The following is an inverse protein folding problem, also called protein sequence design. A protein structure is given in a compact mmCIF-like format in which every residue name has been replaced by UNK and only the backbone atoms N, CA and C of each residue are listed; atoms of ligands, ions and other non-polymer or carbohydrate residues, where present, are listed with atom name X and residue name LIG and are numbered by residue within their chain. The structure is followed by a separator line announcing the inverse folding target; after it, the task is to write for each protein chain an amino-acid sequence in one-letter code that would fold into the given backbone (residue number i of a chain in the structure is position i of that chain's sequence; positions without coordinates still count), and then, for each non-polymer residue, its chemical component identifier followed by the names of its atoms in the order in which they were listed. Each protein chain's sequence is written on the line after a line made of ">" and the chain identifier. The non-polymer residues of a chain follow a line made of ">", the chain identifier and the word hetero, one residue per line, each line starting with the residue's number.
data_IF_742789900463
#
_entry.id   IF_742789900463
#
_cell.length_a   1.000
_cell.length_b   1.000
_cell.length_c   1.000
_cell.angle_alpha   90.00
_cell.angle_beta   90.00
_cell.angle_gamma   90.00
#
_symmetry.space_group_name_H-M   'P 1'
#
loop_
_entity.id
_entity.type
_entity.pdbx_description
1 polymer ?
#
# COMPACT_ATOMS: atom_id res chain seq x y z
N UNK A 1 10.26 20.33 13.50
CA UNK A 1 9.02 20.10 13.27
C UNK A 1 9.00 18.16 13.03
N UNK A 2 8.71 17.19 13.83
CA UNK A 2 8.09 15.78 13.38
C UNK A 2 7.09 15.54 13.03
N UNK A 3 7.03 15.19 11.11
CA UNK A 3 5.59 14.66 10.94
C UNK A 3 5.79 13.33 11.51
N UNK A 4 4.61 13.54 11.99
CA UNK A 4 3.85 12.22 12.55
C UNK A 4 3.09 11.47 11.16
N UNK A 5 4.02 10.71 10.66
CA UNK A 5 3.26 9.63 9.59
C UNK A 5 1.88 9.25 10.13
N UNK A 6 1.02 9.77 10.16
CA UNK A 6 -0.40 8.62 10.23
C UNK A 6 0.01 7.32 9.24
N UNK A 7 -0.35 5.90 10.00
CA UNK A 7 -0.20 5.16 8.98
C UNK A 7 -1.39 4.78 8.22
N UNK A 8 -0.90 4.89 6.89
CA UNK A 8 -0.97 4.28 5.76
C UNK A 8 -2.95 4.70 5.01
N UNK A 9 -3.05 5.52 5.32
CA UNK A 9 -4.20 5.96 4.67
C UNK A 9 -4.14 6.59 3.02
N UNK A 10 -3.84 6.06 2.48
CA UNK A 10 -3.28 6.47 1.19
C UNK A 10 -4.47 7.35 0.61
N UNK A 11 -3.65 8.86 0.70
CA UNK A 11 -4.75 10.20 0.51
C UNK A 11 -4.83 9.93 -1.23
N UNK A 12 -5.56 9.73 -1.81
CA UNK A 12 -5.40 9.77 -3.66
C UNK A 12 -5.97 8.98 -4.12
N UNK A 13 -6.24 7.44 -3.83
CA UNK A 13 -6.46 6.18 -4.30
C UNK A 13 -7.23 6.99 -5.86
N UNK A 14 -8.05 7.70 -5.67
CA UNK A 14 -8.96 7.97 -6.98
C UNK A 14 -8.06 9.05 -7.80
N UNK A 15 -6.75 9.26 -7.74
CA UNK A 15 -6.03 9.83 -8.49
C UNK A 15 -5.15 9.15 -9.27
N UNK A 16 -4.91 9.06 -10.69
CA UNK A 16 -4.01 8.32 -11.49
C UNK A 16 -2.60 9.82 -11.93
N UNK A 17 -1.68 9.00 -12.03
CA UNK A 17 -0.47 10.48 -12.54
C UNK A 17 0.44 9.56 -13.49
N UNK A 18 0.45 10.28 -14.72
CA UNK A 18 1.11 9.30 -16.13
C UNK A 18 2.18 10.36 -16.68
N UNK A 19 3.43 9.91 -16.54
CA UNK A 19 4.21 10.70 -17.46
C UNK A 19 4.03 11.35 -18.87
N UNK A 20 4.04 11.85 -19.58
CA UNK A 20 4.16 12.32 -20.18
C UNK A 20 4.95 13.59 -21.61
N UNK A 21 4.70 13.54 -22.69
CA UNK A 21 5.95 14.01 -23.43
C UNK A 21 5.61 15.86 -23.90
N UNK A 22 4.24 15.91 -23.75
CA UNK A 22 3.66 16.79 -23.91
C UNK A 22 2.25 16.93 -24.03
N UNK A 23 1.52 18.48 -23.76
CA UNK A 23 0.02 18.67 -23.47
C UNK A 23 -0.97 18.34 -24.58
N UNK A 24 -0.41 17.68 -25.79
CA UNK A 24 -1.67 17.71 -26.85
C UNK A 24 -2.82 17.00 -26.39
N UNK A 25 -3.91 17.30 -26.91
CA UNK A 25 -5.16 16.57 -26.75
C UNK A 25 -5.04 14.75 -26.53
N UNK A 26 -4.04 14.50 -27.48
CA UNK A 26 -3.75 12.90 -28.04
C UNK A 26 -2.87 12.50 -26.52
N UNK A 27 -1.85 13.42 -26.34
CA UNK A 27 -1.19 12.68 -24.76
C UNK A 27 -2.51 12.78 -23.88
N UNK A 28 -3.41 13.92 -23.85
CA UNK A 28 -4.32 13.85 -22.43
C UNK A 28 -5.42 12.94 -22.86
N UNK A 29 -5.14 12.44 -24.20
CA UNK A 29 -6.82 11.45 -24.22
C UNK A 29 -5.99 9.89 -23.67
N UNK A 30 -4.72 9.51 -24.05
CA UNK A 30 -4.29 8.35 -23.67
C UNK A 30 -3.85 8.11 -22.48
N UNK A 31 -2.84 9.39 -21.83
CA UNK A 31 -3.15 9.89 -20.46
C UNK A 31 -4.24 9.50 -19.67
N UNK A 32 -5.48 9.83 -19.63
CA UNK A 32 -6.60 9.69 -19.11
C UNK A 32 -7.11 8.14 -18.94
N UNK A 33 -6.50 7.89 -19.86
CA UNK A 33 -6.74 6.04 -20.09
C UNK A 33 -6.17 5.36 -19.74
N UNK A 34 -4.88 5.86 -19.33
CA UNK A 34 -3.42 4.96 -18.61
C UNK A 34 -3.71 5.26 -17.02
N UNK A 35 -4.19 7.05 -16.70
CA UNK A 35 -4.85 7.03 -15.36
C UNK A 35 -5.86 6.83 -14.68
N UNK A 36 -7.11 5.75 -15.64
CA UNK A 36 -8.05 5.33 -15.03
C UNK A 36 -8.10 4.06 -14.51
N UNK A 37 -6.80 3.25 -15.57
CA UNK A 37 -6.48 2.19 -15.34
C UNK A 37 -5.80 1.65 -14.41
N UNK A 38 -5.06 2.73 -13.98
CA UNK A 38 -3.69 2.91 -12.90
C UNK A 38 -5.04 3.00 -11.45
N UNK A 39 -6.40 3.57 -11.24
CA UNK A 39 -7.10 3.95 -10.39
C UNK A 39 -7.60 2.52 -10.27
N UNK A 40 -8.11 1.79 -11.47
CA UNK A 40 -8.66 0.37 -10.98
C UNK A 40 -7.55 -0.15 -10.55
N UNK A 41 -6.68 -0.35 -10.49
CA UNK A 41 -5.71 -1.41 -10.50
C UNK A 41 -5.38 -0.81 -8.84
N UNK A 42 -5.44 0.19 -8.34
CA UNK A 42 -5.39 0.72 -6.92
C UNK A 42 -6.59 0.12 -5.98
N UNK A 43 -7.39 0.28 -6.88
CA UNK A 43 -8.84 0.37 -5.80
C UNK A 43 -9.36 -1.47 -5.53
N UNK A 44 -8.56 -2.45 -7.16
CA UNK A 44 -8.96 -3.32 -6.80
C UNK A 44 -7.76 -4.60 -5.86
N UNK A 45 -6.76 -3.95 -6.11
CA UNK A 45 -5.21 -4.40 -5.77
C UNK A 45 -5.00 -5.71 -6.94
N UNK A 46 -5.58 -5.90 -7.90
CA UNK A 46 -5.20 -7.00 -8.79
C UNK A 46 -5.13 -6.08 -10.22
N UNK A 47 -3.75 -6.10 -10.83
CA UNK A 47 -3.11 -5.57 -12.04
C UNK A 47 -4.07 -6.17 -13.45
N UNK A 48 -4.52 -7.67 -13.33
CA UNK A 48 -5.01 -8.04 -14.28
C UNK A 48 -7.15 -7.66 -14.45
N UNK A 49 -7.60 -6.38 -13.59
CA UNK A 49 -8.46 -6.01 -13.42
C UNK A 49 -8.93 -5.41 -14.81
N UNK A 50 -8.08 -5.28 -15.14
CA UNK A 50 -8.32 -3.91 -15.98
C UNK A 50 -8.50 -5.19 -18.06
N UNK A 51 -8.34 -6.15 -17.66
CA UNK A 51 -8.85 -6.86 -18.99
C UNK A 51 -10.08 -7.55 -18.59
N UNK A 52 -10.75 -7.12 -17.75
CA UNK A 52 -12.27 -6.99 -17.78
C UNK A 52 -13.22 -6.37 -18.88
N UNK A 53 -14.02 -6.87 -19.23
CA UNK A 53 -14.39 -6.64 -20.08
C UNK A 53 -15.38 -4.92 -20.10
N UNK A 54 -15.73 -5.36 -18.95
CA UNK A 54 -16.67 -3.93 -18.52
C UNK A 54 -15.47 -2.81 -18.34
N UNK A 55 -14.84 -3.42 -17.35
CA UNK A 55 -13.77 -2.48 -16.47
C UNK A 55 -12.79 -1.91 -17.97
N UNK A 56 -12.55 -2.10 -19.22
CA UNK A 56 -11.83 -2.63 -20.40
C UNK A 56 -13.26 -1.10 -21.15
N UNK A 57 -14.06 -1.09 -21.58
CA UNK A 57 -14.98 -0.43 -21.43
C UNK A 57 -15.54 1.23 -21.03
N UNK A 58 -15.19 1.08 -20.00
CA UNK A 58 -14.80 2.09 -18.85
C UNK A 58 -13.74 3.29 -19.31
N UNK A 59 -12.76 1.98 -19.40
CA UNK A 59 -10.80 2.83 -19.52
C UNK A 59 -10.92 3.12 -20.79
N UNK A 60 -12.03 3.24 -21.61
CA UNK A 60 -12.12 3.69 -23.22
C UNK A 60 -12.90 4.76 -22.94
N UNK A 61 -13.70 4.86 -21.99
CA UNK A 61 -15.06 6.27 -21.88
C UNK A 61 -14.76 6.96 -20.51
N UNK A 62 -12.81 7.09 -20.13
CA UNK A 62 -12.54 7.28 -18.82
C UNK A 62 -13.45 9.00 -18.61
N UNK A 63 -13.41 9.47 -19.47
CA UNK A 63 -14.44 10.82 -19.23
C UNK A 63 -15.49 10.96 -18.29
N UNK A 64 -16.35 9.98 -18.72
CA UNK A 64 -17.22 9.71 -17.83
C UNK A 64 -17.18 9.54 -16.36
N UNK A 65 -15.63 8.89 -15.92
CA UNK A 65 -15.35 8.75 -14.29
C UNK A 65 -15.03 9.94 -14.08
N UNK A 66 -13.89 10.83 -15.12
CA UNK A 66 -12.84 12.02 -14.52
C UNK A 66 -14.23 12.94 -13.69
N UNK A 67 -13.55 13.57 -12.56
CA UNK A 67 -13.27 14.72 -12.10
C UNK A 67 -12.90 15.80 -12.29
N UNK A 68 -11.45 15.94 -12.69
CA UNK A 68 -10.66 17.00 -12.86
C UNK A 68 -9.15 15.91 -13.70
N UNK A 69 -8.97 17.47 -14.07
CA UNK A 69 -7.21 16.61 -15.03
C UNK A 69 -6.46 17.98 -14.83
N UNK A 70 -5.13 18.26 -14.83
CA UNK A 70 -3.92 18.60 -14.85
C UNK A 70 -2.76 18.53 -15.28
N UNK A 71 -2.16 19.37 -15.75
CA UNK A 71 -0.52 18.79 -16.06
C UNK A 71 0.18 19.24 -15.07
N UNK A 72 1.34 18.49 -14.41
CA UNK A 72 2.23 19.38 -13.52
C UNK A 72 3.71 18.56 -13.40
N UNK A 73 4.10 19.75 -13.24
CA UNK A 73 5.94 19.37 -13.70
C UNK A 73 6.28 18.77 -12.32
N UNK A 74 7.06 17.53 -12.37
CA UNK A 74 7.44 16.89 -11.43
C UNK A 74 8.84 16.60 -11.60
N UNK A 75 9.76 17.23 -10.90
CA UNK A 75 11.41 17.24 -11.32
C UNK A 75 11.89 17.60 -12.50
N UNK A 76 11.97 16.83 -13.40
CA UNK A 76 12.43 17.07 -15.60
C UNK A 76 11.23 16.47 -15.73
N UNK A 77 10.21 15.94 -15.26
CA UNK A 77 8.89 15.12 -15.73
C UNK A 77 7.80 15.83 -15.94
N UNK A 78 7.13 15.74 -16.97
CA UNK A 78 5.74 16.53 -17.44
C UNK A 78 4.48 15.62 -16.40
N UNK A 79 3.62 15.55 -15.74
CA UNK A 79 3.14 14.94 -15.18
C UNK A 79 1.55 15.11 -15.80
N UNK A 80 0.74 14.52 -16.41
CA UNK A 80 -0.79 14.67 -16.57
C UNK A 80 -0.94 13.81 -15.25
N UNK A 81 -1.78 14.33 -14.10
CA UNK A 81 -2.46 14.02 -13.09
C UNK A 81 -4.37 14.11 -13.22
N UNK A 82 -5.11 13.31 -12.88
CA UNK A 82 -6.16 13.11 -13.36
C UNK A 82 -6.80 12.19 -11.76
N UNK A 83 -8.34 13.12 -11.34
CA UNK A 83 -8.66 12.65 -9.99
C UNK A 83 -10.14 12.16 -10.87
N UNK A 84 -10.38 10.42 -10.05
CA UNK A 84 -11.98 10.29 -10.65
C UNK A 84 -12.87 10.19 -9.70
N UNK A 85 -14.08 9.64 -10.10
CA UNK A 85 -14.99 9.80 -8.98
C UNK A 85 -14.82 7.98 -8.85
N UNK A 86 -14.51 7.93 -7.09
CA UNK A 86 -14.44 6.70 -6.69
C UNK A 86 -15.55 5.80 -6.30
N UNK A 87 -16.51 6.25 -6.16
CA UNK A 87 -18.01 5.70 -5.82
C UNK A 87 -18.25 5.00 -7.02
N UNK A 88 -18.09 5.58 -8.20
CA UNK A 88 -18.74 4.79 -9.49
C UNK A 88 -17.91 4.06 -9.69
N UNK A 89 -16.71 4.15 -9.32
CA UNK A 89 -15.30 3.23 -9.89
C UNK A 89 -15.51 1.97 -9.18
N UNK A 90 -15.86 2.11 -7.71
CA UNK A 90 -15.72 0.74 -6.47
C UNK A 90 -17.40 0.30 -6.96
N UNK A 91 -18.16 0.87 -7.09
CA UNK A 91 -19.24 0.29 -8.15
C UNK A 91 -19.61 -0.85 -9.03
N UNK A 92 -18.84 -0.18 -9.78
CA UNK A 92 -18.72 -0.83 -11.29
C UNK A 92 -17.76 -2.01 -10.96
N UNK A 93 -16.43 -2.37 -9.90
CA UNK A 93 -16.00 -3.14 -9.62
C UNK A 93 -16.88 -4.20 -8.70
N UNK A 94 -17.58 -3.76 -8.23
CA UNK A 94 -18.35 -4.55 -7.59
C UNK A 94 -19.41 -5.24 -8.14
N UNK A 95 -20.27 -4.38 -9.24
CA UNK A 95 -20.81 -5.18 -10.17
C UNK A 95 -20.04 -6.35 -11.30
N UNK A 96 -19.06 -5.92 -10.86
CA UNK A 96 -18.08 -6.77 -12.13
C UNK A 96 -17.21 -7.64 -11.23
N UNK A 97 -18.32 -8.38 -9.79
CA UNK A 97 -17.86 -9.31 -9.27
C UNK A 97 -16.36 -9.25 -8.65
N UNK A 98 -15.84 -8.47 -8.60
CA UNK A 98 -14.44 -8.16 -8.27
C UNK A 98 -14.18 -7.26 -6.93
N UNK A 99 -13.37 -7.42 -6.33
CA UNK A 99 -12.98 -7.51 -4.72
C UNK A 99 -12.87 -5.81 -4.48
N UNK A 100 -12.69 -5.20 -3.50
CA UNK A 100 -12.20 -3.89 -3.61
C UNK A 100 -11.15 -3.21 -1.86
N UNK A 101 -10.43 -2.64 -2.28
CA UNK A 101 -9.20 -2.68 -1.34
C UNK A 101 -9.65 -1.36 -0.74
N UNK A 102 -9.75 -1.65 0.43
CA UNK A 102 -9.40 -0.40 1.64
C UNK A 102 -8.45 0.66 1.40
N UNK A 103 -8.74 2.02 1.77
CA UNK A 103 -7.74 2.98 1.47
C UNK A 103 -7.04 3.15 2.59
N UNK A 104 -6.89 2.16 4.20
CA UNK A 104 -6.04 1.96 5.18
C UNK A 104 -5.58 0.75 4.39
N UNK A 105 -4.15 0.72 4.65
CA UNK A 105 -3.10 -0.44 4.06
C UNK A 105 -2.00 0.24 4.48
N UNK A 106 -1.34 -0.99 4.94
CA UNK A 106 0.29 -1.25 5.88
C UNK A 106 1.16 -0.23 4.69
N UNK A 107 1.83 0.46 5.56
CA UNK A 107 3.37 1.16 4.55
C UNK A 107 4.78 -0.15 4.64
N UNK A 108 5.69 -0.23 4.26
CA UNK A 108 6.73 0.04 4.29
C UNK A 108 7.99 0.37 4.48
N UNK A 109 8.63 -0.10 4.83
CA UNK A 109 10.56 0.52 4.61
C UNK A 109 11.05 -0.62 3.97
N UNK A 110 11.79 -0.23 3.07
CA UNK A 110 12.27 -0.88 1.93
C UNK A 110 13.99 -0.64 2.10
N UNK A 111 14.96 -1.95 2.68
CA UNK A 111 16.61 -1.68 2.47
C UNK A 111 16.72 -2.52 1.26
N UNK A 112 17.09 -2.07 0.28
CA UNK A 112 17.63 -2.31 -0.75
C UNK A 112 19.09 -1.90 -0.85
N UNK A 113 19.79 -3.03 -0.91
CA UNK A 113 21.56 -3.13 -1.66
C UNK A 113 21.75 -3.74 -3.19
N UNK A 114 22.12 -2.86 -3.75
CA UNK A 114 22.30 -3.39 -5.02
C UNK A 114 24.21 -3.37 -5.79
N UNK A 115 24.21 -4.93 -6.53
CA UNK A 115 25.75 -4.94 -7.01
C UNK A 115 25.89 -4.15 -8.22
N UNK A 116 26.50 -3.50 -8.15
CA UNK A 116 26.84 -2.68 -9.56
C UNK A 116 28.21 -3.71 -10.47
N UNK A 117 28.25 -3.47 -11.97
CA UNK A 117 28.93 -3.50 -12.65
C UNK A 117 30.87 -4.14 -11.93
N UNK A 118 31.09 -3.63 -11.08
CA UNK A 118 32.45 -3.70 -10.23
C UNK A 118 32.54 -4.39 -9.24
N UNK A 119 31.30 -5.20 -8.19
CA UNK A 119 31.02 -6.02 -7.72
C UNK A 119 31.04 -5.09 -6.61
N UNK A 120 30.61 -3.90 -6.28
CA UNK A 120 30.54 -3.05 -5.62
C UNK A 120 28.89 -2.82 -4.66
N UNK A 121 28.68 -2.97 -3.36
CA UNK A 121 27.63 -3.11 -2.89
C UNK A 121 27.03 -1.75 -2.21
N UNK A 122 25.87 -1.63 -3.16
CA UNK A 122 25.75 -0.09 -2.41
C UNK A 122 24.16 0.41 -1.92
N UNK A 123 23.79 0.43 -0.96
CA UNK A 123 22.00 0.69 -0.35
C UNK A 123 21.65 1.99 -1.20
N UNK A 124 20.57 2.02 -1.33
CA UNK A 124 19.73 2.99 -2.07
C UNK A 124 18.76 3.63 -0.55
N UNK A 125 19.12 4.95 -0.93
CA UNK A 125 18.85 5.84 -0.36
C UNK A 125 17.79 6.70 -1.24
N UNK A 126 16.82 7.69 -0.82
CA UNK A 126 15.81 8.81 -0.51
C UNK A 126 16.66 9.53 -1.43
N UNK A 127 18.12 10.10 -1.47
CA UNK A 127 18.73 10.89 -1.82
C UNK A 127 19.86 10.23 -2.89
N UNK A 128 19.79 9.15 -3.46
CA UNK A 128 20.48 8.48 -4.54
C UNK A 128 20.88 9.06 -5.84
N UNK A 129 21.94 9.29 -6.13
CA UNK A 129 21.94 10.02 -7.72
C UNK A 129 21.24 9.31 -8.50
N UNK A 130 21.02 7.87 -8.37
CA UNK A 130 20.00 7.28 -9.40
C UNK A 130 18.54 7.44 -9.33
N UNK A 131 18.01 7.02 -10.24
CA UNK A 131 16.22 7.04 -10.15
C UNK A 131 15.67 6.01 -9.67
N UNK A 132 16.51 5.36 -8.91
CA UNK A 132 15.39 4.20 -8.26
C UNK A 132 14.59 4.16 -7.58
N UNK A 133 15.56 5.31 -6.40
CA UNK A 133 13.92 5.57 -4.95
C UNK A 133 13.28 6.03 -6.09
N UNK A 134 12.74 7.16 -7.06
CA UNK A 134 12.20 7.74 -7.77
C UNK A 134 11.20 6.52 -8.53
N UNK A 135 12.07 5.77 -8.73
CA UNK A 135 10.79 4.73 -9.81
C UNK A 135 10.28 3.71 -8.74
N UNK A 136 10.70 3.40 -7.88
CA UNK A 136 10.49 2.43 -6.74
C UNK A 136 8.58 3.44 -6.03
N UNK A 137 9.11 4.77 -5.45
CA UNK A 137 7.76 5.86 -5.65
C UNK A 137 6.58 5.92 -6.30
N UNK A 138 7.11 6.02 -7.60
CA UNK A 138 6.17 6.18 -8.58
C UNK A 138 5.47 4.92 -9.33
N UNK A 139 6.53 3.66 -8.92
CA UNK A 139 5.91 2.55 -8.88
C UNK A 139 4.86 1.75 -7.83
N UNK A 140 4.85 2.20 -6.87
CA UNK A 140 3.89 2.21 -5.34
C UNK A 140 2.60 3.13 -5.47
N UNK A 141 3.29 4.38 -5.79
CA UNK A 141 1.97 5.23 -6.19
C UNK A 141 1.22 4.55 -7.30
N UNK A 142 1.60 4.14 -8.64
CA UNK A 142 0.49 3.26 -9.14
C UNK A 142 -0.11 1.74 -8.68
N UNK A 143 0.42 1.21 -7.83
CA UNK A 143 -0.39 0.34 -7.05
C UNK A 143 -0.76 0.21 -6.26
N UNK A 144 -0.95 1.83 -5.55
CA UNK A 144 -1.71 1.87 -4.58
C UNK A 144 -1.23 1.55 -2.90
N UNK A 145 0.07 1.31 -3.00
CA UNK A 145 0.44 1.02 -1.65
C UNK A 145 1.83 2.23 -1.38
N UNK A 146 2.26 2.03 0.33
CA UNK A 146 3.17 3.25 0.68
C UNK A 146 3.99 2.44 0.88
N UNK A 147 5.47 2.96 0.68
CA UNK A 147 6.43 2.76 0.77
C UNK A 147 7.71 3.82 1.06
N UNK A 148 8.57 3.61 2.24
CA UNK A 148 9.53 4.76 2.71
C UNK A 148 10.86 3.84 2.19
N UNK A 149 11.83 4.76 1.54
CA UNK A 149 13.18 4.57 1.39
C UNK A 149 13.81 5.29 2.70
N UNK A 150 14.57 4.81 3.07
CA UNK A 150 15.37 5.05 4.08
C UNK A 150 16.42 6.26 3.69
N UNK A 151 16.46 7.43 4.36
CA UNK A 151 16.62 8.83 4.17
C UNK A 151 18.15 9.01 3.67
N UNK A 152 18.95 8.01 4.71
CA UNK A 152 20.62 7.99 3.94
C UNK A 152 21.35 8.88 4.89
N UNK A 153 20.44 9.38 6.19
CA UNK A 153 21.43 10.29 6.93
C UNK A 153 22.06 9.56 7.79
N UNK A 154 23.34 10.45 8.66
CA UNK A 154 23.73 10.33 10.21
C UNK A 154 23.50 8.89 10.68
N UNK A 155 22.72 8.79 10.85
CA UNK A 155 22.37 7.29 11.84
C UNK A 155 21.64 6.69 10.52
N UNK A 156 21.14 6.48 9.76
CA UNK A 156 21.42 4.87 9.06
C UNK A 156 22.68 4.48 8.66
N UNK A 157 23.63 5.25 8.41
CA UNK A 157 24.86 5.22 7.88
C UNK A 157 25.79 4.85 8.85
N UNK A 158 25.45 4.88 10.25
CA UNK A 158 26.41 4.50 11.18
C UNK A 158 25.46 3.29 11.59
N UNK A 159 24.29 3.06 11.56
CA UNK A 159 24.06 1.54 11.99
C UNK A 159 23.51 0.65 11.42
N UNK A 160 23.22 0.90 10.11
CA UNK A 160 23.00 -0.42 8.93
C UNK A 160 24.31 0.13 8.06
N UNK A 161 24.95 -1.10 7.57
CA UNK A 161 26.22 -1.48 6.87
C UNK A 161 24.99 -2.08 5.81
N UNK A 162 26.12 -1.32 4.67
CA UNK A 162 25.59 -2.37 2.95
C UNK A 162 25.53 -4.17 3.09
N UNK A 163 26.26 -4.57 4.31
CA UNK A 163 26.18 -5.76 4.59
C UNK A 163 25.44 -6.65 5.13
N UNK A 164 24.98 -5.71 6.23
CA UNK A 164 23.60 -5.73 6.77
C UNK A 164 22.48 -6.44 6.10
N UNK A 165 21.86 -5.25 4.89
CA UNK A 165 20.91 -5.96 4.00
C UNK A 165 21.40 -6.58 3.37
N UNK A 166 22.46 -6.50 2.55
CA UNK A 166 23.07 -7.74 1.53
C UNK A 166 22.68 -9.40 2.24
N UNK A 167 23.20 -9.28 3.87
CA UNK A 167 23.01 -10.92 4.34
C UNK A 167 21.83 -10.99 5.05
N UNK A 168 20.50 -9.59 5.04
CA UNK A 168 19.45 -10.10 5.06
C UNK A 168 19.40 -9.88 7.17
N UNK A 169 19.81 -9.30 7.66
CA UNK A 169 20.53 -9.30 9.07
C UNK A 169 18.68 -8.90 9.77
N UNK A 170 17.50 -9.34 9.44
CA UNK A 170 16.22 -8.91 9.48
C UNK A 170 16.42 -8.32 10.72
N UNK A 171 16.89 -8.98 12.36
CA UNK A 171 16.29 -8.22 13.37
C UNK A 171 17.35 -6.81 13.68
N UNK A 172 18.20 -6.50 12.85
CA UNK A 172 19.23 -5.41 12.80
C UNK A 172 18.06 -4.36 12.41
N UNK A 173 17.89 -5.22 11.16
CA UNK A 173 17.24 -4.18 10.07
C UNK A 173 15.49 -3.66 10.93
N UNK A 174 15.21 -4.43 11.65
CA UNK A 174 13.84 -4.43 12.63
C UNK A 174 13.97 -3.18 13.31
N UNK A 175 15.18 -3.47 14.02
CA UNK A 175 15.72 -1.89 15.00
C UNK A 175 15.57 -0.61 14.35
N UNK A 176 16.36 -0.61 13.06
CA UNK A 176 16.90 0.35 12.66
C UNK A 176 15.45 0.79 11.82
N UNK A 177 14.51 -0.06 11.63
CA UNK A 177 13.38 0.57 10.90
C UNK A 177 12.21 1.21 11.63
N UNK A 178 12.24 1.26 13.10
CA UNK A 178 10.97 1.69 14.00
C UNK A 178 11.57 3.00 14.04
N UNK A 179 12.63 3.68 13.39
CA UNK A 179 12.47 4.88 13.33
C UNK A 179 11.76 5.30 12.22
N UNK A 180 11.22 4.90 10.91
CA UNK A 180 10.17 5.06 10.23
C UNK A 180 8.90 5.29 9.96
N UNK A 181 8.44 4.13 11.00
CA UNK A 181 6.96 3.83 11.60
C UNK A 181 6.07 3.42 10.49
N UNK A 182 7.14 2.14 9.92
CA UNK A 182 6.26 1.62 8.99
C UNK A 182 5.83 0.08 9.49
N UNK A 183 4.97 -0.29 8.78
CA UNK A 183 3.90 -2.02 9.35
C UNK A 183 4.98 -3.18 8.95
N UNK A 184 5.75 -2.82 7.68
CA UNK A 184 6.43 -3.73 7.28
C UNK A 184 7.50 -3.17 6.76
N UNK A 185 8.61 -4.46 7.11
CA UNK A 185 9.86 -4.51 6.58
C UNK A 185 10.40 -5.17 5.23
N UNK A 186 10.96 -4.33 4.16
CA UNK A 186 11.34 -5.70 2.98
C UNK A 186 12.95 -5.13 3.03
N UNK A 187 13.38 -6.05 3.08
CA UNK A 187 15.06 -6.13 3.18
C UNK A 187 15.32 -6.88 1.62
N UNK A 188 15.99 -6.95 0.57
CA UNK A 188 16.30 -6.94 -0.89
C UNK A 188 17.82 -6.78 -1.39
N UNK A 189 18.21 -7.63 -1.84
CA UNK A 189 19.45 -7.27 -2.72
C UNK A 189 19.31 -7.72 -3.82
N UNK A 190 20.17 -7.17 -4.92
CA UNK A 190 20.11 -7.12 -6.18
C UNK A 190 21.47 -7.71 -6.83
N UNK A 191 21.89 -8.70 -7.79
CA UNK A 191 22.85 -8.76 -8.19
C UNK A 191 22.81 -9.18 -9.63
N UNK A 192 23.94 -9.33 -10.10
CA UNK A 192 24.20 -9.39 -11.47
C UNK A 192 24.23 -11.25 -11.70
N UNK A 193 23.71 -11.91 -12.32
CA UNK A 193 23.58 -13.10 -13.19
C UNK A 193 25.16 -13.40 -13.54
N UNK A 194 26.18 -14.37 -13.01
CA UNK A 194 27.57 -14.82 -13.50
C UNK A 194 27.06 -15.44 -14.52
N UNK A 195 27.60 -15.63 -15.97
CA UNK A 195 27.20 -16.88 -16.86
C UNK A 195 27.66 -17.96 -16.30
N UNK A 196 28.61 -18.50 -15.20
CA UNK A 196 28.75 -19.85 -14.63
C UNK A 196 27.87 -20.16 -13.48
N UNK A 197 26.62 -19.51 -13.26
CA UNK A 197 25.48 -19.63 -12.57
C UNK A 197 24.30 -19.87 -13.57
N UNK A 198 24.19 -19.65 -14.23
CA UNK A 198 23.24 -20.57 -15.22
C UNK A 198 22.77 -21.85 -15.02
N UNK A 199 21.72 -21.68 -14.66
CA UNK A 199 21.34 -23.12 -13.95
C UNK A 199 19.67 -23.18 -15.30
N UNK A 200 19.02 -24.28 -15.45
CA UNK A 200 17.59 -24.79 -15.96
C UNK A 200 16.32 -23.89 -14.91
N UNK A 201 16.67 -23.21 -14.43
CA UNK A 201 15.84 -22.85 -13.34
C UNK A 201 16.08 -21.32 -13.41
N UNK A 202 17.25 -20.50 -14.03
CA UNK A 202 17.20 -19.31 -14.56
C UNK A 202 16.54 -19.07 -15.79
N UNK A 203 15.62 -17.89 -15.97
CA UNK A 203 15.60 -17.86 -17.67
C UNK A 203 16.60 -16.85 -18.40
N UNK A 204 16.37 -17.91 -19.43
CA UNK A 204 17.79 -17.09 -20.68
C UNK A 204 17.89 -16.18 -20.78
N UNK A 205 16.91 -15.23 -20.70
CA UNK A 205 17.23 -14.07 -21.10
C UNK A 205 17.26 -12.76 -19.43
N UNK A 206 17.09 -13.57 -18.95
CA UNK A 206 17.35 -12.49 -17.09
C UNK A 206 18.83 -12.36 -16.75
N UNK A 207 19.22 -11.47 -16.61
CA UNK A 207 20.80 -10.71 -16.37
C UNK A 207 20.44 -10.08 -15.15
N UNK A 208 19.63 -10.13 -14.25
CA UNK A 208 19.85 -9.63 -13.06
C UNK A 208 18.66 -10.78 -12.03
N UNK A 209 19.30 -10.87 -10.75
CA UNK A 209 18.31 -11.38 -9.41
C UNK A 209 18.11 -10.29 -8.23
N UNK A 210 17.15 -10.59 -7.85
CA UNK A 210 16.38 -10.08 -6.67
C UNK A 210 16.33 -11.44 -5.55
N UNK A 211 17.14 -10.96 -4.70
CA UNK A 211 16.39 -11.92 -3.17
C UNK A 211 15.78 -10.95 -2.38
N UNK A 212 14.76 -11.20 -1.95
CA UNK A 212 13.92 -10.54 -0.40
C UNK A 212 13.32 -11.58 0.08
N UNK A 213 13.24 -10.48 1.69
CA UNK A 213 12.07 -11.17 2.70
C UNK A 213 11.33 -9.72 2.45
N UNK A 214 10.11 -10.39 3.00
CA UNK A 214 8.94 -9.01 3.61
C UNK A 214 8.48 -9.80 5.17
N UNK A 215 8.22 -8.78 5.88
CA UNK A 215 8.52 -9.34 7.47
C UNK A 215 7.76 -8.17 7.82
N UNK A 216 6.97 -8.05 9.51
CA UNK A 216 6.66 -7.02 10.10
C UNK A 216 7.80 -6.34 10.23
N UNK A 217 7.79 -4.93 10.54
CA UNK A 217 8.35 -4.07 11.07
C UNK A 217 8.81 -4.15 12.52
N UNK A 218 8.02 -4.22 13.21
CA UNK A 218 7.98 -5.00 14.57
C UNK A 218 8.25 -6.53 15.14
N UNK A 219 9.39 -6.33 15.44
CA UNK A 219 9.57 -8.09 16.14
C UNK A 219 8.59 -8.52 17.45
N UNK A 220 8.08 -7.99 17.70
CA UNK A 220 7.08 -8.36 18.90
C UNK A 220 5.73 -8.75 18.09
N UNK A 221 5.32 -8.30 16.81
CA UNK A 221 4.70 -8.69 16.08
C UNK A 221 4.66 -10.05 15.45
N UNK A 222 3.88 -10.85 15.41
CA UNK A 222 3.67 -12.11 14.72
C UNK A 222 4.49 -11.94 13.44
N UNK A 223 5.57 -13.03 12.89
CA UNK A 223 6.37 -13.09 11.79
C UNK A 223 5.35 -13.18 11.27
N UNK A 224 4.87 -12.94 9.74
CA UNK A 224 4.55 -13.35 8.48
C UNK A 224 5.81 -12.91 7.69
N UNK A 225 6.05 -14.07 7.35
CA UNK A 225 7.86 -13.72 6.77
C UNK A 225 7.16 -14.77 5.43
N UNK A 226 7.42 -13.53 4.54
CA UNK A 226 7.32 -13.73 2.56
C UNK A 226 8.68 -13.44 2.26
N UNK A 227 9.20 -14.61 1.56
CA UNK A 227 10.68 -14.55 0.94
C UNK A 227 10.73 -15.14 -0.41
N UNK A 228 11.30 -14.61 -1.07
CA UNK A 228 11.32 -14.92 -2.36
C UNK A 228 12.29 -15.03 -3.40
N UNK A 229 12.29 -14.77 -4.81
CA UNK A 229 13.62 -14.19 -5.69
C UNK A 229 12.87 -14.27 -7.12
N UNK A 230 13.56 -12.89 -7.68
CA UNK A 230 13.20 -12.32 -8.78
C UNK A 230 14.05 -12.53 -9.95
N UNK A 231 13.33 -12.92 -10.93
CA UNK A 231 14.92 -12.78 -11.87
C UNK A 231 14.22 -12.16 -12.94
N UNK A 232 14.94 -10.94 -13.66
CA UNK A 232 14.45 -10.03 -14.65
C UNK A 232 16.00 -9.20 -15.76
N UNK A 233 15.27 -8.61 -16.81
CA UNK A 233 17.04 -8.14 -18.02
C UNK A 233 17.56 -6.57 -17.35
N UNK A 234 17.14 -6.15 -16.37
CA UNK A 234 17.78 -5.23 -15.74
C UNK A 234 17.72 -4.85 -14.03
N UNK A 235 18.16 -4.19 -13.48
CA UNK A 235 18.22 -3.76 -11.75
C UNK A 235 16.97 -3.09 -11.59
N UNK A 236 16.40 -2.14 -12.49
CA UNK A 236 15.10 -1.61 -12.07
C UNK A 236 13.73 -2.85 -12.83
N UNK A 237 13.96 -3.50 -13.53
CA UNK A 237 12.69 -4.63 -13.78
C UNK A 237 12.26 -5.49 -12.37
N UNK A 238 13.59 -6.09 -11.92
CA UNK A 238 13.46 -6.66 -11.12
C UNK A 238 13.45 -6.21 -9.65
N UNK A 239 13.53 -4.50 -9.30
CA UNK A 239 13.01 -4.04 -8.14
C UNK A 239 11.51 -3.30 -8.57
N UNK A 240 11.06 -2.94 -9.27
CA UNK A 240 9.84 -2.99 -9.54
C UNK A 240 9.02 -4.03 -9.70
N UNK A 241 9.01 -4.98 -10.06
CA UNK A 241 8.60 -6.48 -9.25
C UNK A 241 8.54 -6.98 -8.61
N UNK A 242 9.49 -6.32 -7.39
CA UNK A 242 9.22 -6.48 -6.02
C UNK A 242 8.35 -5.72 -5.55
N UNK A 243 7.84 -4.49 -5.73
CA UNK A 243 6.75 -3.45 -5.38
C UNK A 243 5.68 -4.10 -6.06
N UNK A 244 5.25 -4.90 -6.87
CA UNK A 244 3.88 -5.38 -7.11
C UNK A 244 4.11 -6.87 -6.80
N UNK A 245 5.16 -7.63 -6.24
CA UNK A 245 4.83 -8.59 -5.29
C UNK A 245 4.36 -7.82 -3.72
N UNK A 246 5.03 -7.26 -3.45
CA UNK A 246 4.31 -6.13 -2.10
C UNK A 246 2.51 -5.94 -1.72
N UNK A 247 2.73 -5.69 -3.26
CA UNK A 247 1.40 -4.92 -3.45
C UNK A 247 0.23 -6.13 -3.44
N UNK A 248 0.99 -7.09 -4.18
CA UNK A 248 0.12 -8.17 -4.12
C UNK A 248 -0.02 -9.00 -2.77
N UNK A 249 0.78 -9.47 -2.39
CA UNK A 249 0.52 -9.83 -0.86
C UNK A 249 -0.25 -8.68 0.34
N UNK A 250 -0.04 -7.99 -0.11
CA UNK A 250 -1.04 -6.67 0.38
C UNK A 250 -2.45 -7.14 0.60
N UNK A 251 -2.67 -6.84 -0.87
CA UNK A 251 -4.11 -7.38 -1.52
C UNK A 251 -4.55 -8.32 -1.13
N UNK A 252 -3.94 -9.67 -1.28
CA UNK A 252 -4.16 -11.14 -0.65
C UNK A 252 -5.21 -11.13 0.67
N UNK A 253 -4.53 -10.23 1.37
CA UNK A 253 -4.52 -9.87 2.99
C UNK A 253 -5.65 -9.13 3.28
N UNK A 254 -5.85 -7.70 2.44
CA UNK A 254 -6.47 -6.63 2.99
C UNK A 254 -7.78 -5.97 2.03
N UNK A 255 -7.78 -7.21 0.62
CA UNK A 255 -8.54 -6.83 0.18
C UNK A 255 -10.06 -7.00 0.45
N UNK A 256 -11.26 -6.90 0.92
CA UNK A 256 -12.74 -6.84 0.97
C UNK A 256 -12.95 -7.83 0.03
N UNK A 257 -13.33 -9.52 0.26
CA UNK A 257 -14.32 -10.02 -0.10
C UNK A 257 -15.44 -9.56 -0.08
N UNK A 258 -16.03 -8.85 -1.50
CA UNK A 258 -17.39 -8.37 -1.37
C UNK A 258 -18.62 -9.45 -1.90
N UNK A 259 -17.88 -10.57 -1.98
CA UNK A 259 -18.55 -12.14 -3.05
C UNK A 259 -19.21 -13.01 -1.82
N UNK A 260 -19.08 -12.84 -0.46
CA UNK A 260 -19.19 -13.66 0.69
C UNK A 260 -20.71 -13.29 0.82
N UNK A 261 -21.26 -14.75 0.29
CA UNK A 261 -22.69 -14.86 0.70
C UNK A 261 -23.46 -14.59 1.84
N UNK A 262 -22.39 -13.96 3.22
CA UNK A 262 -23.45 -13.21 4.10
C UNK A 262 -24.00 -12.33 3.90
N UNK A 263 -24.96 -12.59 3.79
CA UNK A 263 -25.81 -10.59 3.81
C UNK A 263 -25.51 -10.11 4.81
N UNK A 264 -25.66 -8.59 5.14
CA UNK A 264 -25.14 -7.38 6.16
C UNK A 264 -25.12 -8.00 7.13
N UNK A 265 -24.15 -7.85 8.02
CA UNK A 265 -24.56 -8.32 9.12
C UNK A 265 -24.17 -7.32 10.15
N UNK A 266 -24.83 -6.97 11.53
CA UNK A 266 -24.42 -6.27 12.36
C UNK A 266 -23.64 -6.63 13.75
N UNK A 267 -22.91 -5.98 13.94
CA UNK A 267 -21.93 -6.01 14.85
C UNK A 267 -21.99 -5.17 16.03
N UNK A 268 -21.73 -5.41 16.93
CA UNK A 268 -21.55 -4.53 18.20
C UNK A 268 -19.93 -4.33 18.98
N UNK A 269 -19.73 -2.99 18.12
CA UNK A 269 -18.23 -2.36 18.71
C UNK A 269 -18.29 -1.41 20.04
N UNK A 270 -17.11 -1.74 20.54
CA UNK A 270 -17.24 -0.94 22.11
C UNK A 270 -15.61 0.23 21.64
N UNK A 271 -15.70 0.78 21.71
CA UNK A 271 -14.54 1.85 21.66
C UNK A 271 -14.40 2.64 22.65
N UNK A 272 -13.53 2.85 23.39
CA UNK A 272 -12.76 3.43 24.67
C UNK A 272 -11.75 4.71 24.06
N UNK A 273 -11.51 5.87 24.84
CA UNK A 273 -10.97 7.21 24.06
C UNK A 273 -10.93 7.83 23.76
N UNK A 274 -13.02 7.93 23.98
CA UNK A 274 -13.93 9.10 23.18
C UNK A 274 -14.02 10.41 24.26
N UNK A 275 -12.71 10.98 24.15
CA UNK A 275 -12.82 12.21 24.97
C UNK A 275 -13.44 13.48 24.70
N UNK A 276 -13.44 13.49 23.59
CA UNK A 276 -13.79 14.91 22.42
C UNK A 276 -14.84 14.61 21.42
N UNK A 277 -15.92 15.73 20.96
CA UNK A 277 -16.29 15.12 19.19
C UNK A 277 -15.81 15.09 18.25
N UNK A 278 -14.46 15.37 18.49
CA UNK A 278 -13.95 15.33 17.10
C UNK A 278 -13.54 14.31 17.08
N UNK A 279 -12.72 13.19 18.25
CA UNK A 279 -12.25 12.00 18.52
C UNK A 279 -13.57 11.26 17.75
N UNK A 280 -15.04 11.43 18.56
CA UNK A 280 -15.90 10.94 18.13
C UNK A 280 -16.22 10.80 16.20
N UNK A 281 -16.10 12.21 15.56
CA UNK A 281 -16.28 12.41 14.05
C UNK A 281 -14.95 11.60 14.09
N UNK A 282 -13.63 11.81 13.87
CA UNK A 282 -12.48 11.25 13.25
C UNK A 282 -12.99 9.39 13.36
N UNK A 283 -13.30 8.87 14.27
CA UNK A 283 -13.50 7.48 14.55
C UNK A 283 -14.18 7.19 13.32
N UNK A 284 -15.74 7.83 13.49
CA UNK A 284 -16.60 7.33 12.60
C UNK A 284 -16.09 7.69 11.40
N UNK A 285 -15.29 8.47 10.72
CA UNK A 285 -15.26 8.75 9.92
C UNK A 285 -14.21 7.92 9.12
N UNK A 286 -12.92 7.82 9.80
CA UNK A 286 -12.07 6.26 9.85
C UNK A 286 -12.77 4.73 9.62
N UNK A 287 -14.14 4.46 10.62
CA UNK A 287 -14.75 3.46 10.24
C UNK A 287 -15.27 3.45 8.90
N UNK A 288 -16.00 4.73 8.46
CA UNK A 288 -16.74 4.95 7.13
C UNK A 288 -15.60 4.37 6.00
N UNK A 289 -14.72 4.80 6.12
CA UNK A 289 -13.96 4.85 4.92
C UNK A 289 -13.69 3.55 4.83
N UNK A 290 -13.78 2.20 5.84
CA UNK A 290 -13.61 0.61 4.95
C UNK A 290 -14.85 0.27 3.88
N UNK A 291 -14.71 0.43 2.95
CA UNK A 291 -15.45 -0.17 1.79
C UNK A 291 -16.75 -1.35 2.15
N UNK A 292 -16.37 -1.93 3.29
CA UNK A 292 -17.31 -2.96 3.26
C UNK A 292 -18.58 -2.46 4.75
N UNK A 293 -18.07 -1.23 5.61
CA UNK A 293 -19.02 -1.21 6.48
C UNK A 293 -20.09 -0.20 5.58
N UNK A 294 -21.24 -0.46 5.77
CA UNK A 294 -22.45 0.24 4.92
C UNK A 294 -22.75 1.56 6.18
N UNK A 295 -23.39 1.07 7.47
CA UNK A 295 -23.39 2.11 8.07
C UNK A 295 -22.76 2.20 9.57
N UNK A 296 -23.01 2.92 10.64
CA UNK A 296 -22.89 2.74 11.34
C UNK A 296 -23.85 3.70 12.29
N UNK A 297 -24.22 3.01 13.36
CA UNK A 297 -25.61 3.75 14.75
C UNK A 297 -24.40 3.80 16.06
N UNK A 298 -24.49 5.02 16.34
CA UNK A 298 -24.65 5.09 18.29
C UNK A 298 -25.36 4.59 18.82
N UNK A 299 -25.24 3.52 19.31
CA UNK A 299 -26.08 2.89 20.51
C UNK A 299 -26.93 3.56 21.74
N UNK A 300 -24.96 3.67 22.54
CA UNK A 300 -25.14 4.38 23.21
C UNK A 300 -23.35 5.16 23.70
N UNK A 301 -23.95 5.86 24.71
CA UNK A 301 -22.18 6.69 24.93
C UNK A 301 -22.02 6.29 26.47
N UNK A 302 -21.32 6.27 27.31
CA UNK A 302 -21.25 6.30 28.72
C UNK A 302 -19.44 6.56 28.75
N UNK A 303 -19.32 7.75 29.38
CA UNK A 303 -17.81 8.55 30.02
C UNK A 303 -16.93 8.37 28.40
N UNK A 304 -15.88 8.16 28.33
CA UNK A 304 -15.18 7.63 27.09
C UNK A 304 -15.54 6.92 25.84
N UNK A 305 -16.56 5.98 26.43
CA UNK A 305 -16.97 4.31 25.74
C UNK A 305 -18.41 4.74 24.66
N UNK A 306 -17.57 4.65 23.65
CA UNK A 306 -19.14 4.61 22.46
C UNK A 306 -19.38 3.19 22.37
N UNK A 307 -20.35 2.93 22.09
CA UNK A 307 -20.84 1.49 21.70
C UNK A 307 -21.43 2.03 20.58
N UNK A 308 -21.11 1.13 19.50
CA UNK A 308 -21.74 1.60 17.87
C UNK A 308 -22.03 0.35 17.51
N UNK A 309 -23.10 0.29 16.72
CA UNK A 309 -23.58 -0.80 15.95
C UNK A 309 -22.83 -0.73 14.33
N UNK A 310 -22.11 -1.37 14.17
CA UNK A 310 -22.20 -1.70 12.50
C UNK A 310 -22.12 -2.69 11.58
N UNK A 311 -22.73 -2.01 10.56
CA UNK A 311 -23.59 -2.45 10.02
C UNK A 311 -22.65 -3.14 8.79
N UNK A 312 -22.04 -4.24 8.10
CA UNK A 312 -20.98 -4.72 7.37
C UNK A 312 -21.03 -5.77 6.82
N UNK A 313 -20.57 -5.92 5.28
CA UNK A 313 -20.29 -7.52 4.67
C UNK A 313 -19.71 -8.05 4.64
N UNK A 314 -18.46 -7.98 5.71
CA UNK A 314 -17.17 -8.72 5.99
C UNK A 314 -17.39 -9.60 7.26
N UNK A 315 -16.27 -10.24 7.18
CA UNK A 315 -16.09 -10.75 8.62
C UNK A 315 -15.29 -9.79 9.48
N UNK A 316 -15.94 -10.39 11.12
CA UNK A 316 -15.53 -9.59 12.42
C UNK A 316 -13.84 -9.55 11.96
N UNK A 317 -13.41 -10.84 12.11
CA UNK A 317 -11.94 -10.62 11.73
C UNK A 317 -10.94 -9.56 10.85
N UNK A 318 -11.76 -9.48 9.65
CA UNK A 318 -11.41 -8.73 8.32
C UNK A 318 -11.94 -7.63 8.79
N UNK A 319 -12.74 -7.14 9.59
CA UNK A 319 -12.95 -5.37 10.02
C UNK A 319 -12.06 -5.33 10.78
N UNK A 320 -11.79 -6.09 11.57
CA UNK A 320 -10.80 -5.89 13.26
C UNK A 320 -8.87 -5.54 12.38
N UNK A 321 -8.97 -6.53 11.86
CA UNK A 321 -7.20 -6.40 10.82
C UNK A 321 -7.91 -4.99 10.22
N UNK A 322 -8.51 -4.67 9.36
CA UNK A 322 -8.16 -3.49 8.61
C UNK A 322 -8.23 -2.24 9.63
N UNK A 323 -9.25 -1.99 10.39
CA UNK A 323 -8.71 -0.87 11.17
C UNK A 323 -7.91 -0.62 13.03
N UNK A 324 -7.14 -1.57 12.72
CA UNK A 324 -5.87 -1.74 13.27
C UNK A 324 -4.36 -1.62 12.38
N UNK A 325 -4.75 -0.88 11.54
CA UNK A 325 -3.77 -0.55 10.46
C UNK A 325 -3.61 0.72 10.60
N UNK A 326 -4.61 1.65 11.22
CA UNK A 326 -5.28 2.96 11.92
C UNK A 326 -3.91 2.61 12.91
N UNK A 327 -3.17 3.47 13.30
CA UNK A 327 -2.44 3.43 15.23
C UNK A 327 -3.50 3.94 15.83
N UNK A 328 -4.40 4.99 15.18
CA UNK A 328 -4.68 5.19 16.85
C UNK A 328 -6.23 4.28 17.29
N UNK A 329 -6.23 3.32 16.27
CA UNK A 329 -7.47 2.32 17.02
C UNK A 329 -5.98 1.22 17.25
N UNK A 330 -6.29 0.54 19.19
CA UNK A 330 -5.35 -0.94 19.27
C UNK A 330 -6.31 -1.36 20.44
N UNK A 331 -6.16 -2.92 20.40
CA UNK A 331 -7.25 -3.86 20.76
C UNK A 331 -7.10 -3.50 22.47
N UNK A 332 -8.36 -3.92 22.74
CA UNK A 332 -9.14 -3.69 24.33
C UNK A 332 -9.13 -4.62 24.71
N UNK A 333 -9.88 -5.31 25.89
CA UNK A 333 -10.26 -6.42 26.57
C UNK A 333 -11.96 -5.93 26.06
N UNK A 334 -12.56 -7.12 25.74
CA UNK A 334 -13.46 -7.35 25.29
C UNK A 334 -14.92 -6.93 25.97
N UNK A 335 -16.01 -5.58 26.18
CA UNK A 335 -16.60 -5.46 26.79
C UNK A 335 -17.69 -6.28 26.67
N UNK A 336 -19.12 -6.85 27.96
CA UNK A 336 -20.14 -7.92 27.89
C UNK A 336 -20.75 -7.30 26.56
N UNK A 337 -21.36 -5.97 26.05
CA UNK A 337 -21.98 -5.74 25.31
C UNK A 337 -21.35 -5.77 23.63
N UNK A 338 -19.98 -5.82 23.66
CA UNK A 338 -19.64 -5.94 22.12
C UNK A 338 -18.84 -7.01 21.48
N UNK A 339 -19.28 -7.38 20.63
CA UNK A 339 -18.57 -8.68 19.90
C UNK A 339 -17.28 -8.26 19.87
N UNK A 340 -17.08 -6.94 19.68
CA UNK A 340 -15.39 -6.53 19.28
C UNK A 340 -14.81 -5.14 20.08
N UNK A 341 -13.90 -5.27 20.87
CA UNK A 341 -13.56 -3.35 21.17
C UNK A 341 -11.88 -3.26 21.19
N UNK A 342 -12.27 -1.67 21.09
CA UNK A 342 -10.63 -1.37 20.32
C UNK A 342 -10.56 0.29 21.50
N UNK A 343 -9.69 0.52 21.68
CA UNK A 343 -9.24 1.72 22.21
C UNK A 343 -9.26 2.80 21.15
N UNK A 344 -9.34 4.29 21.38
CA UNK A 344 -8.70 5.15 20.69
C UNK A 344 -8.02 5.70 20.81
N UNK A 345 -6.57 5.98 20.18
CA UNK A 345 -5.95 7.45 20.94
C UNK A 345 -6.16 8.24 20.30
N UNK A 346 -6.97 9.37 20.11
CA UNK A 346 -7.13 11.05 19.26
C UNK A 346 -5.47 11.48 19.15
N UNK A 347 -5.56 12.52 18.38
CA UNK A 347 -4.27 13.14 18.10
C UNK A 347 -4.10 13.48 19.04
#
# INVERSE_FOLDING_TARGET
>A
MSFVSAAGNIEHVNIGRIIVTDQSISSQQKAGKLALKQVFIKLSGNIDVVNENEISKAIDNYEQFLIASSFIQQGQNLVFEASFNQAKMQSLLVASGRNVWASLRPSAVIWLAIENSENQKNIVYQGSSNDMAQNINSKAFARGVEVVIPVGDLNDAMNVSVYDVWNQFISKLQDQSLRYNTDYLISATVAQISESLVTEEIPRAATHRLDYVITSADFRRPKNVETGRVFGRSEEAVVLELVDIYANVLAEKFTLNTQSETGSQSIRAAISGIDSLADYVDMLALIKSVPSVNNIKLIKQTNDIALVEIDQKTSIAQLKSILLLDKRFSLETTFQQAEISFRWQGE
#
